data_IF_779969523509
#
_entry.id   IF_779969523509
#
_cell.length_a   1.000
_cell.length_b   1.000
_cell.length_c   1.000
_cell.angle_alpha   90.00
_cell.angle_beta   90.00
_cell.angle_gamma   90.00
#
_symmetry.space_group_name_H-M   'P 1'
#
loop_
_entity.id
_entity.type
_entity.pdbx_description
1 polymer ?
#
# COMPACT_ATOMS: atom_id res chain seq x y z
N UNK A 1 7.67 -23.91 1.44
CA UNK A 1 8.08 -22.89 1.10
C UNK A 1 8.03 -21.60 2.44
N UNK A 2 9.00 -21.22 2.62
CA UNK A 2 9.17 -19.89 3.91
C UNK A 2 8.79 -18.79 2.87
N UNK A 3 7.90 -18.05 3.33
CA UNK A 3 7.70 -16.39 3.06
C UNK A 3 8.48 -15.85 3.80
N UNK A 4 9.62 -14.80 3.52
CA UNK A 4 10.24 -14.01 4.32
C UNK A 4 9.89 -13.10 4.72
N UNK A 5 8.97 -11.91 3.41
CA UNK A 5 8.36 -10.55 3.62
C UNK A 5 6.72 -11.01 2.96
N UNK A 6 6.03 -10.31 3.69
CA UNK A 6 4.62 -10.37 2.73
C UNK A 6 4.17 -8.91 2.58
N UNK A 7 4.10 -8.62 1.22
CA UNK A 7 3.80 -6.87 0.81
C UNK A 7 2.36 -6.83 1.04
N UNK A 8 2.41 -6.00 2.10
CA UNK A 8 0.80 -5.61 2.58
C UNK A 8 0.12 -4.81 1.73
N UNK A 9 0.94 -3.79 0.62
CA UNK A 9 0.26 -3.25 -0.51
C UNK A 9 0.11 -3.74 -1.74
N UNK A 10 0.77 -4.88 -2.03
CA UNK A 10 0.45 -5.92 -3.55
C UNK A 10 -0.06 -6.61 -3.06
N UNK A 11 -0.83 -6.88 -1.47
CA UNK A 11 -1.90 -7.55 -1.21
C UNK A 11 -3.05 -6.63 -1.32
N UNK A 12 -2.94 -5.93 -0.74
CA UNK A 12 -4.17 -4.96 -0.96
C UNK A 12 -4.86 -4.76 -2.08
N UNK A 13 -3.55 -4.24 -3.46
CA UNK A 13 -3.45 -4.32 -4.63
C UNK A 13 -4.26 -5.34 -4.88
N UNK A 14 -3.47 -6.47 -5.09
CA UNK A 14 -3.67 -7.36 -5.49
C UNK A 14 -5.43 -8.22 -5.65
N UNK A 15 -5.83 -8.29 -4.21
CA UNK A 15 -6.73 -8.79 -3.96
C UNK A 15 -8.12 -7.90 -3.88
N UNK A 16 -7.95 -6.32 -3.84
CA UNK A 16 -8.96 -6.10 -4.06
C UNK A 16 -9.61 -5.49 -5.47
N UNK A 17 -7.95 -5.65 -6.30
CA UNK A 17 -8.52 -5.13 -7.41
C UNK A 17 -9.07 -6.17 -8.57
N UNK A 18 -8.91 -7.44 -7.79
CA UNK A 18 -9.63 -8.48 -8.57
C UNK A 18 -11.16 -8.80 -8.13
N UNK A 19 -11.28 -8.28 -6.88
CA UNK A 19 -13.04 -8.25 -6.38
C UNK A 19 -13.64 -7.04 -6.73
N UNK A 20 -12.95 -6.06 -7.07
CA UNK A 20 -13.34 -4.94 -7.96
C UNK A 20 -13.46 -5.31 -9.00
N UNK A 21 -12.87 -5.71 -9.94
CA UNK A 21 -12.77 -6.17 -11.45
C UNK A 21 -14.65 -6.83 -11.48
N UNK A 22 -14.60 -7.90 -10.73
CA UNK A 22 -15.46 -8.90 -10.68
C UNK A 22 -17.25 -8.53 -10.36
N UNK A 23 -16.81 -7.48 -9.37
CA UNK A 23 -18.14 -6.73 -9.15
C UNK A 23 -18.45 -5.81 -10.36
N UNK A 24 -17.89 -5.26 -11.10
CA UNK A 24 -17.98 -4.46 -12.04
C UNK A 24 -18.37 -5.20 -13.48
N UNK A 25 -17.61 -6.59 -13.89
CA UNK A 25 -17.88 -6.71 -14.64
C UNK A 25 -19.39 -7.77 -14.84
N UNK A 26 -19.97 -8.03 -13.21
CA UNK A 26 -21.74 -7.81 -13.46
C UNK A 26 -22.58 -6.91 -13.17
N UNK A 27 -21.92 -5.73 -13.23
CA UNK A 27 -23.20 -4.27 -12.99
C UNK A 27 -23.89 -4.27 -14.55
N UNK A 28 -25.02 -3.90 -14.85
CA UNK A 28 -25.19 -3.27 -15.93
C UNK A 28 -24.87 -2.18 -16.22
N UNK A 29 -24.80 -1.03 -17.95
CA UNK A 29 -24.19 -0.03 -18.26
C UNK A 29 -24.44 1.09 -17.00
N UNK A 30 -25.84 1.48 -16.93
CA UNK A 30 -26.18 2.62 -16.01
C UNK A 30 -25.78 2.34 -14.28
N UNK A 31 -25.24 0.85 -13.79
CA UNK A 31 -24.69 0.93 -12.70
C UNK A 31 -23.28 1.06 -12.26
N UNK A 32 -22.33 0.98 -14.04
CA UNK A 32 -20.89 1.32 -14.16
C UNK A 32 -21.09 2.85 -14.06
N UNK A 33 -22.03 3.43 -15.17
CA UNK A 33 -22.23 5.28 -14.84
C UNK A 33 -22.03 5.64 -13.46
N UNK A 34 -23.18 5.15 -12.28
CA UNK A 34 -22.97 5.91 -11.38
C UNK A 34 -21.60 5.15 -10.38
N UNK A 35 -21.30 4.17 -10.73
CA UNK A 35 -19.85 3.44 -10.07
C UNK A 35 -19.01 4.59 -10.38
N UNK A 36 -18.79 4.62 -11.47
CA UNK A 36 -17.47 5.77 -11.86
C UNK A 36 -17.82 7.26 -11.59
N UNK A 37 -19.00 7.76 -11.63
CA UNK A 37 -19.18 9.18 -10.83
C UNK A 37 -19.02 9.34 -9.26
N UNK A 38 -19.32 8.25 -8.96
CA UNK A 38 -18.73 7.69 -7.43
C UNK A 38 -17.95 7.72 -7.18
N UNK A 39 -17.14 7.19 -7.97
CA UNK A 39 -15.48 6.72 -7.63
C UNK A 39 -14.83 8.46 -7.81
N UNK A 40 -15.33 9.21 -8.87
CA UNK A 40 -14.78 10.48 -8.63
C UNK A 40 -15.28 11.53 -7.99
N UNK A 41 -16.34 11.20 -7.50
CA UNK A 41 -17.28 12.24 -6.20
C UNK A 41 -15.90 12.06 -4.92
N UNK A 42 -15.68 10.73 -4.62
CA UNK A 42 -14.38 10.41 -3.41
C UNK A 42 -13.25 10.66 -3.95
N UNK A 43 -13.00 11.41 -4.90
CA UNK A 43 -11.46 11.17 -5.52
C UNK A 43 -10.66 10.35 -6.00
N UNK A 44 -11.10 8.93 -6.20
CA UNK A 44 -10.69 7.82 -6.45
C UNK A 44 -10.21 7.42 -7.34
N UNK A 45 -9.17 7.78 -8.02
CA UNK A 45 -8.39 7.23 -9.17
C UNK A 45 -7.13 5.52 -9.60
N UNK A 46 -7.79 5.89 -10.76
CA UNK A 46 -6.93 4.81 -11.27
C UNK A 46 -5.52 5.20 -11.75
N UNK A 47 -5.04 4.95 -12.04
CA UNK A 47 -3.65 4.65 -12.81
C UNK A 47 -3.52 4.83 -14.06
N UNK A 48 -3.20 5.39 -14.63
CA UNK A 48 -2.59 5.57 -16.03
C UNK A 48 -1.55 4.95 -16.06
N UNK A 49 -0.32 4.73 -15.41
CA UNK A 49 0.79 3.84 -15.99
C UNK A 49 0.88 2.44 -15.90
N UNK A 50 0.00 1.70 -14.90
CA UNK A 50 -0.37 0.34 -14.51
C UNK A 50 -1.93 -0.31 -15.11
N UNK A 51 -1.97 0.70 -16.48
CA UNK A 51 -3.34 -0.47 -17.57
C UNK A 51 -4.82 -0.47 -16.56
N UNK A 52 -4.67 1.46 -15.82
CA UNK A 52 -6.13 1.38 -15.54
C UNK A 52 -6.81 1.00 -13.96
N UNK A 53 -5.20 0.62 -13.32
CA UNK A 53 -5.67 -0.11 -12.27
C UNK A 53 -5.51 1.12 -10.80
N UNK A 54 -6.12 0.49 -9.82
CA UNK A 54 -5.55 1.13 -8.32
C UNK A 54 -4.83 1.42 -7.90
N UNK A 55 -4.45 2.52 -7.52
CA UNK A 55 -2.90 2.70 -6.39
C UNK A 55 -3.31 2.24 -5.07
N UNK A 56 -2.35 2.61 -3.99
CA UNK A 56 -2.38 2.46 -3.00
C UNK A 56 -4.13 2.84 -2.43
N UNK A 57 -3.48 4.09 -2.05
CA UNK A 57 -4.12 5.60 -1.97
C UNK A 57 -5.61 5.36 -2.18
N UNK A 58 -5.98 5.33 -3.81
CA UNK A 58 -6.92 5.27 -4.15
C UNK A 58 -8.24 3.66 -4.07
N UNK A 59 -7.04 2.81 -3.50
CA UNK A 59 -7.66 1.11 -3.13
C UNK A 59 -8.19 1.45 -1.75
N UNK A 60 -7.29 1.72 -0.98
CA UNK A 60 -8.05 2.08 0.46
C UNK A 60 -9.19 3.03 0.92
N UNK A 61 -8.98 4.15 -0.09
CA UNK A 61 -10.35 4.77 -0.14
C UNK A 61 -11.26 4.35 -0.67
N UNK A 62 -11.45 3.30 -1.72
CA UNK A 62 -12.60 2.05 -2.40
C UNK A 62 -12.85 1.39 -1.24
N UNK A 63 -11.91 0.75 -0.52
CA UNK A 63 -12.12 -0.26 0.77
C UNK A 63 -13.19 0.88 1.77
N UNK A 64 -12.55 1.82 1.97
CA UNK A 64 -13.25 2.67 2.91
C UNK A 64 -14.83 3.17 3.01
N UNK A 65 -15.36 3.80 1.40
CA UNK A 65 -16.22 4.16 0.97
C UNK A 65 -16.91 3.14 -0.04
N UNK A 66 -16.87 1.37 -0.15
CA UNK A 66 -17.37 0.71 -0.84
C UNK A 66 -18.68 0.90 -0.40
N UNK A 67 -19.38 0.96 0.63
CA UNK A 67 -21.05 1.01 1.08
C UNK A 67 -21.41 1.95 0.14
N UNK A 68 -21.07 2.92 -0.59
CA UNK A 68 -21.06 3.79 -1.15
C UNK A 68 -21.37 3.87 -2.62
N UNK A 69 -20.43 2.92 -2.98
CA UNK A 69 -19.88 2.49 -4.52
C UNK A 69 -20.35 1.28 -5.18
N UNK A 70 -20.87 0.97 -4.39
CA UNK A 70 -21.68 -0.38 -5.38
C UNK A 70 -23.06 -0.60 -4.93
N UNK A 71 -23.87 -0.51 -5.85
CA UNK A 71 -25.32 -0.72 -5.97
C UNK A 71 -25.99 -1.88 -5.50
N UNK A 72 -25.40 -3.35 -6.04
CA UNK A 72 -25.72 -4.20 -5.59
C UNK A 72 -24.77 -4.82 -4.55
N UNK A 73 -25.15 -5.24 -3.22
CA UNK A 73 -24.27 -5.25 -1.94
C UNK A 73 -24.60 -6.87 -1.80
N UNK A 74 -25.31 -7.84 -2.65
CA UNK A 74 -25.63 -8.91 -1.74
C UNK A 74 -24.89 -10.06 -2.69
N UNK A 75 -24.10 -9.45 -3.82
CA UNK A 75 -23.44 -10.28 -4.90
C UNK A 75 -21.82 -10.70 -3.99
N UNK A 76 -21.42 -12.28 -3.70
CA UNK A 76 -20.60 -13.10 -3.24
C UNK A 76 -19.11 -11.82 -2.85
N UNK A 77 -19.12 -11.26 -4.46
CA UNK A 77 -17.81 -10.68 -4.33
C UNK A 77 -17.71 -9.51 -3.78
N UNK A 78 -18.98 -8.84 -3.61
CA UNK A 78 -19.07 -7.31 -2.75
C UNK A 78 -18.96 -8.33 -1.48
N UNK A 79 -19.10 -8.88 -0.98
CA UNK A 79 -19.30 -9.83 0.47
C UNK A 79 -17.84 -10.04 0.56
N UNK A 80 -17.21 -10.37 -0.10
CA UNK A 80 -15.53 -10.78 -0.13
C UNK A 80 -14.87 -9.68 0.32
N UNK A 81 -15.55 -8.86 -0.70
CA UNK A 81 -14.14 -7.37 -0.61
C UNK A 81 -14.53 -6.34 0.67
N UNK A 82 -16.09 -6.51 1.47
CA UNK A 82 -16.27 -6.56 3.17
C UNK A 82 -15.33 -7.25 3.94
N UNK A 83 -15.33 -8.43 3.59
CA UNK A 83 -14.50 -9.38 4.62
C UNK A 83 -12.92 -8.87 4.58
N UNK A 84 -12.79 -8.57 3.30
CA UNK A 84 -11.57 -8.23 3.40
C UNK A 84 -10.88 -6.66 3.60
N UNK A 85 -11.93 -6.04 3.68
CA UNK A 85 -11.81 -4.57 4.37
C UNK A 85 -11.39 -4.93 5.76
N UNK A 86 -12.07 -6.05 6.51
CA UNK A 86 -12.33 -6.59 7.98
C UNK A 86 -10.63 -6.86 8.21
N UNK A 87 -9.94 -7.81 7.28
CA UNK A 87 -8.80 -8.19 6.92
C UNK A 87 -7.97 -7.27 7.11
N UNK A 88 -7.91 -6.22 6.78
CA UNK A 88 -7.19 -4.69 6.36
C UNK A 88 -7.11 -4.57 7.56
N UNK A 89 -8.22 -3.77 8.14
CA UNK A 89 -7.68 -3.54 9.24
C UNK A 89 -7.41 -3.85 10.43
N UNK A 90 -7.55 -5.45 10.45
CA UNK A 90 -6.78 -6.06 11.22
C UNK A 90 -5.41 -6.54 11.54
N UNK A 91 -5.32 -6.94 10.33
CA UNK A 91 -3.60 -7.29 10.40
C UNK A 91 -2.82 -6.30 9.24
N UNK A 92 -2.87 -5.41 8.43
CA UNK A 92 -2.61 -4.49 7.96
C UNK A 92 -1.77 -3.01 8.23
N UNK A 93 -2.69 -3.10 9.47
CA UNK A 93 -2.01 -1.10 10.51
C UNK A 93 -0.58 -1.58 11.29
N UNK A 94 -0.18 -1.27 11.47
CA UNK A 94 1.07 -0.92 12.53
C UNK A 94 1.05 -2.17 13.63
N UNK A 95 -0.12 -1.89 14.39
CA UNK A 95 -0.63 -2.84 15.16
C UNK A 95 -1.50 -3.74 14.74
N UNK A 96 -1.66 -5.10 15.10
CA UNK A 96 -2.78 -6.14 15.20
C UNK A 96 -4.25 -5.48 15.82
N UNK A 97 -5.13 -5.49 15.57
CA UNK A 97 -6.37 -4.29 15.95
C UNK A 97 -6.98 -5.26 16.98
N UNK A 98 -7.27 -6.73 16.22
CA UNK A 98 -8.26 -7.44 17.09
C UNK A 98 -7.24 -9.03 17.09
N UNK A 99 -8.13 -9.61 18.30
CA UNK A 99 -7.51 -11.06 18.40
C UNK A 99 -8.61 -12.13 17.78
N UNK A 100 -9.46 -11.72 17.11
CA UNK A 100 -9.94 -11.88 15.92
C UNK A 100 -9.49 -12.37 14.27
N UNK A 101 -8.41 -11.74 13.70
CA UNK A 101 -7.65 -11.81 12.84
C UNK A 101 -7.69 -13.02 12.14
N UNK A 102 -7.85 -13.95 12.87
CA UNK A 102 -7.60 -15.35 11.82
C UNK A 102 -8.55 -15.56 11.52
N UNK A 103 -9.68 -15.48 12.42
CA UNK A 103 -11.24 -15.53 12.19
C UNK A 103 -11.85 -14.81 10.75
N UNK A 104 -11.47 -14.03 11.07
CA UNK A 104 -11.34 -12.45 10.12
C UNK A 104 -11.37 -12.67 8.49
N UNK A 105 -9.90 -13.59 8.58
CA UNK A 105 -9.09 -14.35 7.32
C UNK A 105 -9.92 -15.30 6.67
N UNK A 106 -10.77 -16.12 7.71
CA UNK A 106 -11.22 -17.88 7.54
C UNK A 106 -12.55 -17.17 6.53
N UNK A 107 -13.67 -15.99 7.59
CA UNK A 107 -14.52 -15.44 6.74
C UNK A 107 -14.40 -15.04 5.32
N UNK A 108 -13.17 -14.74 5.10
CA UNK A 108 -13.11 -13.84 3.96
C UNK A 108 -12.58 -15.25 3.45
N UNK A 109 -11.87 -15.88 3.26
CA UNK A 109 -11.58 -17.27 2.40
C UNK A 109 -12.83 -17.84 2.49
N UNK A 110 -13.57 -18.11 2.99
CA UNK A 110 -14.91 -18.91 2.51
C UNK A 110 -15.80 -17.98 1.77
N UNK A 111 -15.75 -16.78 1.91
CA UNK A 111 -17.01 -15.73 0.88
C UNK A 111 -16.55 -15.67 -0.41
N UNK A 112 -14.64 -15.23 -0.45
CA UNK A 112 -14.09 -15.73 -1.84
C UNK A 112 -14.16 -16.80 -2.48
N UNK A 113 -14.40 -18.16 -1.80
CA UNK A 113 -14.28 -19.23 -2.55
C UNK A 113 -16.10 -19.24 -2.94
N UNK A 114 -17.21 -18.76 -2.17
CA UNK A 114 -18.75 -18.48 -2.52
C UNK A 114 -18.15 -17.68 -4.05
N UNK A 115 -17.77 -16.28 -4.33
CA UNK A 115 -17.68 -16.56 -5.61
C UNK A 115 -17.48 -17.17 -7.12
N UNK A 116 -16.78 -17.93 -6.65
CA UNK A 116 -16.25 -19.00 -8.12
C UNK A 116 -15.19 -18.86 -8.93
N UNK A 117 -14.87 -17.62 -8.42
CA UNK A 117 -13.37 -17.14 -9.11
C UNK A 117 -12.68 -18.05 -8.89
N UNK A 118 -11.54 -17.75 -9.67
CA UNK A 118 -9.82 -18.39 -9.62
C UNK A 118 -9.16 -18.12 -8.53
N UNK A 119 -8.94 -18.58 -7.75
CA UNK A 119 -7.73 -18.10 -6.69
C UNK A 119 -6.21 -17.74 -7.21
N UNK A 120 -6.14 -16.43 -6.84
CA UNK A 120 -5.13 -15.67 -7.21
C UNK A 120 -3.47 -15.87 -6.52
N UNK A 121 -2.43 -16.10 -7.12
CA UNK A 121 -1.41 -15.97 -5.87
C UNK A 121 -1.86 -15.00 -4.92
N UNK A 122 -2.22 -13.92 -4.41
CA UNK A 122 -2.20 -13.19 -3.32
C UNK A 122 -3.23 -13.40 -2.56
N UNK A 123 -4.26 -13.78 -2.84
CA UNK A 123 -5.89 -14.29 -2.28
C UNK A 123 -5.37 -15.70 -1.72
N UNK A 124 -3.91 -16.74 -2.43
CA UNK A 124 -3.46 -17.59 -1.77
C UNK A 124 -2.67 -17.00 -0.77
N UNK A 125 -1.77 -16.32 -0.78
CA UNK A 125 -1.21 -15.65 0.50
C UNK A 125 -1.75 -15.02 1.12
N UNK A 126 -2.90 -14.23 1.32
CA UNK A 126 -3.53 -13.93 2.49
C UNK A 126 -4.32 -15.23 3.27
N UNK A 127 -4.63 -16.37 2.72
CA UNK A 127 -5.35 -17.59 2.87
C UNK A 127 -4.57 -18.36 3.59
N UNK A 128 -3.61 -18.45 3.13
CA UNK A 128 -2.62 -19.82 3.92
C UNK A 128 -1.31 -18.92 4.71
N UNK A 129 -0.99 -17.69 4.09
CA UNK A 129 0.11 -17.92 4.58
C UNK A 129 0.31 -16.33 5.44
N UNK A 130 -0.78 -15.67 5.55
CA UNK A 130 -0.51 -14.30 6.60
C UNK A 130 -0.77 -15.12 8.21
N UNK A 131 -1.92 -15.98 8.41
CA UNK A 131 -1.58 -15.98 9.70
C UNK A 131 -0.61 -16.96 10.79
N UNK A 132 0.40 -17.70 9.14
CA UNK A 132 1.67 -18.19 9.95
C UNK A 132 2.50 -17.15 9.73
N UNK A 133 2.59 -15.79 9.10
CA UNK A 133 3.85 -14.88 9.39
C UNK A 133 3.82 -14.20 10.19
N UNK A 134 2.42 -13.71 10.75
CA UNK A 134 2.06 -13.38 11.70
C UNK A 134 2.24 -13.73 13.29
N UNK A 135 2.13 -14.93 13.35
CA UNK A 135 2.29 -15.60 14.05
C UNK A 135 4.19 -15.64 15.05
N UNK A 136 4.49 -15.86 13.58
CA UNK A 136 6.31 -16.61 13.86
C UNK A 136 6.71 -15.56 13.57
N UNK A 137 6.92 -14.48 12.48
CA UNK A 137 7.84 -13.62 12.65
C UNK A 137 7.43 -12.37 12.86
N UNK A 138 6.55 -11.90 13.38
CA UNK A 138 5.94 -10.18 14.15
C UNK A 138 5.56 -10.62 15.73
N UNK A 139 5.89 -9.53 16.23
CA UNK A 139 5.84 -9.41 18.01
C UNK A 139 4.07 -9.40 17.78
N UNK A 140 3.56 -9.83 18.76
CA UNK A 140 2.15 -10.21 19.56
C UNK A 140 1.41 -9.06 19.00
N UNK A 141 1.75 -8.01 19.20
CA UNK A 141 0.58 -7.01 18.67
C UNK A 141 1.09 -5.85 17.45
N UNK A 142 1.82 -6.42 16.52
CA UNK A 142 2.70 -6.13 15.77
C UNK A 142 1.00 -6.64 13.95
N UNK A 143 0.97 -5.53 13.17
CA UNK A 143 0.62 -5.74 11.53
C UNK A 143 1.74 -6.06 10.79
N UNK A 144 1.20 -5.77 9.96
CA UNK A 144 1.97 -6.03 8.76
C UNK A 144 2.63 -4.82 8.45
N UNK A 145 2.22 -3.44 8.73
CA UNK A 145 2.94 -2.52 8.22
C UNK A 145 4.48 -2.30 9.11
N UNK A 146 3.99 -2.89 10.26
CA UNK A 146 5.50 -2.67 10.97
C UNK A 146 6.68 -3.35 10.00
N UNK A 147 6.86 -4.19 9.19
CA UNK A 147 7.61 -4.62 8.11
C UNK A 147 6.80 -4.10 6.81
N UNK A 148 6.70 -2.99 6.57
CA UNK A 148 6.06 -2.82 5.33
C UNK A 148 6.73 -1.78 4.44
N UNK A 149 6.63 -2.49 3.00
CA UNK A 149 7.77 -1.82 1.69
C UNK A 149 7.46 -0.73 1.59
N UNK A 150 6.13 0.03 1.84
CA UNK A 150 6.10 1.84 2.02
C UNK A 150 6.96 2.73 2.16
N UNK A 151 7.17 2.20 3.12
CA UNK A 151 9.35 2.82 3.67
C UNK A 151 10.06 2.68 2.36
N UNK A 152 10.40 1.97 1.95
CA UNK A 152 10.90 1.73 0.60
C UNK A 152 10.45 2.45 -1.05
N UNK A 153 8.95 2.38 -0.89
CA UNK A 153 8.31 2.93 -1.91
C UNK A 153 8.68 4.26 -1.73
N UNK A 154 7.89 4.90 -0.83
CA UNK A 154 8.50 6.23 -0.49
C UNK A 154 9.98 7.06 -0.99
N UNK A 155 11.17 5.96 -0.30
CA UNK A 155 12.68 6.14 -0.61
C UNK A 155 12.57 6.54 -2.24
N UNK A 156 11.76 5.64 -2.82
CA UNK A 156 12.26 5.73 -4.81
C UNK A 156 11.10 7.24 -4.75
N UNK A 157 10.43 7.26 -4.56
CA UNK A 157 9.65 8.73 -5.00
C UNK A 157 10.12 9.62 -4.74
N UNK A 158 10.95 9.99 -3.61
CA UNK A 158 12.20 10.90 -3.21
C UNK A 158 13.38 10.90 -3.70
N UNK A 159 13.85 9.26 -4.57
CA UNK A 159 15.02 9.31 -4.68
C UNK A 159 14.79 9.76 -6.39
N UNK A 160 13.67 9.68 -7.06
CA UNK A 160 12.79 9.72 -8.60
C UNK A 160 12.94 11.62 -8.27
N UNK A 161 12.51 12.46 -7.57
CA UNK A 161 12.70 13.72 -7.62
C UNK A 161 14.26 14.03 -7.47
N UNK A 162 14.91 13.75 -6.52
CA UNK A 162 16.41 14.15 -6.81
C UNK A 162 17.12 13.56 -8.41
N UNK A 163 16.89 12.23 -8.52
CA UNK A 163 17.03 11.83 -10.20
C UNK A 163 16.62 12.99 -11.04
N UNK A 164 15.60 13.46 -11.05
CA UNK A 164 14.88 14.09 -12.21
C UNK A 164 15.93 15.24 -12.68
N UNK A 165 16.80 15.67 -11.25
CA UNK A 165 17.48 16.80 -11.49
C UNK A 165 18.81 16.73 -12.13
N UNK A 166 19.71 15.53 -12.42
CA UNK A 166 20.31 14.93 -13.11
C UNK A 166 20.22 13.93 -14.49
N UNK A 167 18.98 13.76 -14.71
CA UNK A 167 18.52 13.32 -15.69
C UNK A 167 19.19 13.73 -16.84
N UNK A 168 20.08 12.95 -17.69
CA UNK A 168 20.48 13.33 -18.94
C UNK A 168 19.79 11.86 -19.88
N UNK A 169 19.59 12.09 -21.17
CA UNK A 169 19.11 10.79 -22.09
C UNK A 169 20.21 9.24 -21.42
N UNK A 170 19.84 8.44 -21.66
CA UNK A 170 20.21 7.44 -21.11
C UNK A 170 21.59 6.99 -22.32
N UNK A 171 21.73 7.74 -23.03
CA UNK A 171 22.44 7.40 -24.09
C UNK A 171 23.77 8.68 -24.23
N UNK A 172 23.32 9.70 -23.00
CA UNK A 172 24.07 10.38 -23.04
C UNK A 172 25.28 10.54 -22.53
N UNK A 173 26.53 10.99 -22.87
CA UNK A 173 28.05 11.28 -21.68
C UNK A 173 28.09 12.07 -20.86
N UNK A 174 27.99 11.06 -19.87
CA UNK A 174 27.25 11.60 -18.51
C UNK A 174 26.51 10.76 -17.55
N UNK A 175 25.69 10.07 -17.88
CA UNK A 175 24.53 9.73 -17.34
C UNK A 175 25.09 8.70 -15.83
N UNK A 176 26.26 8.18 -15.88
CA UNK A 176 27.28 7.23 -14.66
C UNK A 176 27.86 8.57 -13.34
N UNK A 177 27.81 9.56 -13.92
CA UNK A 177 28.54 11.08 -13.26
C UNK A 177 27.20 11.43 -12.57
N UNK A 178 25.85 11.75 -13.19
CA UNK A 178 24.64 12.16 -12.77
C UNK A 178 24.11 11.35 -12.17
N UNK A 179 24.12 9.92 -12.15
CA UNK A 179 23.71 8.94 -11.21
C UNK A 179 24.73 8.89 -9.99
N UNK A 180 25.81 8.89 -9.99
CA UNK A 180 26.29 9.27 -8.44
C UNK A 180 25.85 10.28 -8.25
N UNK A 181 25.97 11.88 -8.71
CA UNK A 181 26.00 12.73 -7.92
C UNK A 181 23.88 12.77 -7.38
N UNK A 182 23.34 12.06 -8.18
CA UNK A 182 21.92 11.88 -7.47
C UNK A 182 22.03 10.91 -6.28
N UNK A 183 22.61 9.71 -6.19
CA UNK A 183 22.98 8.92 -5.05
C UNK A 183 23.71 9.99 -4.18
N UNK A 184 24.70 10.61 -4.17
CA UNK A 184 25.21 11.05 -3.31
C UNK A 184 24.86 12.64 -2.49
N UNK A 185 23.88 13.16 -2.88
CA UNK A 185 22.58 14.35 -2.98
C UNK A 185 21.32 13.63 -2.07
N UNK A 186 20.73 12.25 -2.71
CA UNK A 186 19.63 11.84 -1.68
C UNK A 186 20.36 11.22 -0.67
N UNK A 187 21.30 10.50 -0.46
CA UNK A 187 22.51 10.28 1.04
C UNK A 187 22.02 11.68 1.62
N UNK A 188 22.92 12.20 1.04
CA UNK A 188 23.16 13.88 1.73
C UNK A 188 22.19 14.20 2.18
N UNK A 189 20.91 13.90 2.16
CA UNK A 189 19.28 14.71 2.09
C UNK A 189 18.63 13.63 3.29
N UNK A 190 18.90 12.83 3.11
CA UNK A 190 18.37 11.35 4.42
C UNK A 190 19.10 11.83 5.49
N UNK A 191 20.63 11.64 5.42
CA UNK A 191 21.05 11.58 6.36
C UNK A 191 20.83 13.50 7.22
N UNK A 192 20.60 14.52 6.58
CA UNK A 192 20.01 15.78 7.18
C UNK A 192 19.18 15.42 7.69
N UNK A 193 18.06 14.80 7.29
CA UNK A 193 16.97 15.09 7.95
C UNK A 193 16.97 14.06 8.92
N UNK A 194 17.43 12.97 9.21
CA UNK A 194 17.40 12.33 10.40
C UNK A 194 17.92 13.10 11.68
N UNK A 195 19.08 13.54 11.20
CA UNK A 195 19.81 14.60 12.29
C UNK A 195 19.30 15.86 12.77
N UNK A 196 17.83 16.28 12.05
CA UNK A 196 17.57 17.60 12.21
C UNK A 196 17.09 17.88 13.35
N UNK A 197 17.10 17.04 14.62
CA UNK A 197 16.44 17.24 15.51
C UNK A 197 18.50 16.95 16.55
N UNK A 198 19.15 16.27 16.46
CA UNK A 198 20.22 16.84 17.15
C UNK A 198 21.32 17.85 16.31
N UNK A 199 21.23 18.20 15.27
CA UNK A 199 21.82 19.38 14.73
C UNK A 199 21.35 20.46 15.49
N UNK A 200 20.23 20.97 15.10
CA UNK A 200 19.58 21.80 16.24
C UNK A 200 19.76 21.96 17.35
N UNK A 201 20.17 20.89 18.24
CA UNK A 201 20.19 21.24 19.49
C UNK A 201 22.05 21.68 19.46
N UNK A 202 22.84 20.81 18.64
CA UNK A 202 24.32 21.17 18.29
C UNK A 202 24.65 22.76 18.66
N UNK A 203 23.86 23.35 17.34
CA UNK A 203 24.20 24.82 16.90
C UNK A 203 23.55 25.68 17.84
N UNK A 204 22.74 25.13 18.72
CA UNK A 204 22.21 26.48 19.76
C UNK A 204 23.15 26.12 20.92
N UNK A 205 23.98 25.42 21.18
CA UNK A 205 25.14 25.18 22.47
C UNK A 205 26.44 25.88 21.98
N UNK A 206 26.78 25.85 21.14
CA UNK A 206 27.55 26.42 20.44
C UNK A 206 27.95 28.28 20.14
N UNK A 207 26.40 28.40 19.92
CA UNK A 207 26.05 29.76 20.25
C UNK A 207 26.30 30.75 22.02
N UNK A 208 26.46 29.92 22.81
CA UNK A 208 26.63 30.09 23.75
C UNK A 208 27.86 30.87 24.60
N UNK A 209 28.99 31.17 23.52
CA UNK A 209 30.04 31.50 24.01
C UNK A 209 29.81 33.28 24.34
N UNK A 210 29.68 33.58 25.24
CA UNK A 210 29.68 34.81 26.07
C UNK A 210 30.69 35.74 25.67
N UNK A 211 30.11 37.25 25.34
CA UNK A 211 30.90 38.16 25.32
C UNK A 211 31.45 38.45 26.90
N UNK A 212 32.62 38.43 27.31
CA UNK A 212 33.30 39.37 28.42
C UNK A 212 34.41 40.16 27.73
#
# INVERSE_FOLDING_TARGET
MAIHNLPELHLLLGVGQRLHDVIVESMSEDEIQIHQDTLKRYNIKKSQYHGGRFEGNSMRLLLKHHGDLFLNKNCNAFIALRRFDSVGSSCFGISRCTPEFHERILEFEETYKMCGISCTTKVHIVSRHLVPFLLKYLPTDNGLAAVSELALESSHHHFNNVWRRYTFGEDTEGYGEGLFNAVCEFNFITLATDNAADVWKGLQDENKIECN
#
